data_IF_879036267215
#
_entry.id   IF_879036267215
#
_cell.length_a   1.000
_cell.length_b   1.000
_cell.length_c   1.000
_cell.angle_alpha   90.00
_cell.angle_beta   90.00
_cell.angle_gamma   90.00
#
_symmetry.space_group_name_H-M   'P 1'
#
loop_
_entity.id
_entity.type
_entity.pdbx_description
1 polymer ?
#
# COMPACT_ATOMS: atom_id res chain seq x y z
N UNK A 1 -6.29 -4.98 -5.03
CA UNK A 1 -5.45 -5.53 -4.64
C UNK A 1 -5.02 -6.17 -3.27
N UNK A 2 -4.29 -7.51 -3.09
CA UNK A 2 -3.60 -8.10 -2.13
C UNK A 2 -2.49 -7.73 -1.56
N UNK A 3 -2.18 -7.72 -0.57
CA UNK A 3 -0.94 -7.51 0.76
C UNK A 3 -0.73 -7.95 0.86
N UNK A 4 0.32 -9.07 0.88
CA UNK A 4 0.64 -9.85 1.19
C UNK A 4 1.73 -10.11 2.04
N UNK A 5 2.10 -10.56 3.72
CA UNK A 5 3.41 -10.68 4.76
C UNK A 5 3.60 -12.23 4.89
N UNK A 6 4.52 -12.21 5.65
CA UNK A 6 4.30 -13.55 6.09
C UNK A 6 3.47 -14.42 6.62
N UNK A 7 2.54 -13.51 7.59
CA UNK A 7 1.50 -14.42 8.50
C UNK A 7 0.42 -13.42 8.07
N UNK A 8 0.39 -12.24 7.51
CA UNK A 8 -0.91 -11.50 6.91
C UNK A 8 -1.05 -11.27 5.16
N UNK A 9 -2.46 -11.38 5.50
CA UNK A 9 -3.09 -11.10 3.75
C UNK A 9 -4.70 -10.12 3.81
N UNK A 10 -3.99 -8.86 3.00
CA UNK A 10 -4.86 -7.77 3.14
C UNK A 10 -5.18 -7.69 1.74
N UNK A 11 -6.48 -7.67 1.79
CA UNK A 11 -7.72 -7.42 0.55
C UNK A 11 -8.08 -5.75 0.47
N UNK A 12 -7.59 -5.10 -0.35
CA UNK A 12 -7.79 -3.88 -0.54
C UNK A 12 -7.66 -2.86 -1.89
N UNK A 13 -7.76 -1.59 -1.38
CA UNK A 13 -7.83 -0.81 -3.04
C UNK A 13 -6.35 0.55 -2.56
N UNK A 14 -5.67 0.90 -3.13
CA UNK A 14 -4.46 1.19 -3.17
C UNK A 14 -5.37 3.06 -3.38
N UNK A 15 -5.76 3.62 -2.06
CA UNK A 15 -6.42 5.16 -2.64
C UNK A 15 -5.64 6.15 -2.90
N UNK A 16 -4.27 5.85 -2.08
CA UNK A 16 -2.93 7.13 -2.90
C UNK A 16 -1.86 6.55 -2.46
N UNK A 17 -1.13 7.17 -3.25
CA UNK A 17 0.29 6.89 -2.75
C UNK A 17 1.15 8.07 -3.18
N UNK A 18 1.75 8.40 -1.74
CA UNK A 18 2.37 9.79 -1.29
C UNK A 18 4.32 9.49 -1.45
N UNK A 19 4.88 9.78 -2.74
CA UNK A 19 6.30 9.64 -2.90
C UNK A 19 7.05 10.53 -2.01
N UNK A 20 7.87 9.65 -1.58
CA UNK A 20 8.96 10.44 -0.73
C UNK A 20 10.15 9.93 -1.77
N UNK A 21 11.60 10.42 -0.96
CA UNK A 21 12.84 10.32 -1.37
C UNK A 21 13.41 8.78 -0.88
N UNK A 22 13.01 8.55 0.13
CA UNK A 22 13.21 6.74 0.45
C UNK A 22 11.88 6.30 0.48
N UNK A 23 10.92 6.77 1.27
CA UNK A 23 9.93 5.99 1.68
C UNK A 23 8.70 6.13 0.96
N UNK A 24 7.94 5.84 0.55
CA UNK A 24 6.89 6.12 0.33
C UNK A 24 5.53 6.00 1.36
N UNK A 25 4.48 6.74 1.35
CA UNK A 25 3.61 6.30 2.06
C UNK A 25 2.35 6.09 1.47
N UNK A 26 1.85 5.12 1.52
CA UNK A 26 0.61 4.42 0.86
C UNK A 26 -0.93 4.50 1.71
N UNK A 27 -1.82 4.98 1.50
CA UNK A 27 -2.97 4.93 2.08
C UNK A 27 -3.96 3.47 0.96
N UNK A 28 -4.72 3.06 1.76
CA UNK A 28 -5.31 1.55 1.22
C UNK A 28 -6.71 1.69 1.88
N UNK A 29 -7.44 1.39 1.26
CA UNK A 29 -8.75 1.16 1.59
C UNK A 29 -9.63 -0.19 1.61
N UNK A 30 -9.58 -1.00 2.35
CA UNK A 30 -10.46 -1.83 2.88
C UNK A 30 -11.91 -1.67 2.60
N UNK A 31 -12.28 -3.00 2.64
CA UNK A 31 -13.88 -3.54 2.49
C UNK A 31 -14.27 -2.85 3.69
N UNK A 32 -15.64 -2.16 3.87
CA UNK A 32 -16.18 -1.68 4.78
C UNK A 32 -15.73 -0.48 5.20
N UNK A 33 -14.99 -0.04 4.48
CA UNK A 33 -14.48 2.09 4.31
C UNK A 33 -13.28 2.33 5.19
N UNK A 34 -12.88 1.00 5.81
CA UNK A 34 -11.49 1.44 7.25
C UNK A 34 -10.19 1.73 5.91
N UNK A 35 -9.65 2.62 6.72
CA UNK A 35 -8.15 3.07 5.94
C UNK A 35 -7.17 2.57 6.50
N UNK A 36 -6.54 2.13 5.79
CA UNK A 36 -4.49 1.83 6.42
C UNK A 36 -3.69 2.92 5.84
N UNK A 37 -2.79 3.26 6.66
CA UNK A 37 -1.63 3.68 6.00
C UNK A 37 -0.29 3.06 6.43
N UNK A 38 0.42 3.09 5.51
CA UNK A 38 1.39 2.25 5.39
C UNK A 38 2.84 2.97 4.81
N UNK A 39 3.51 2.80 5.42
CA UNK A 39 5.23 3.67 5.31
C UNK A 39 6.14 2.18 4.62
N UNK A 40 6.17 2.18 3.67
CA UNK A 40 7.10 1.43 3.10
C UNK A 40 8.42 2.20 1.99
N UNK A 41 9.25 1.51 1.82
CA UNK A 41 10.23 1.73 0.97
C UNK A 41 9.89 2.46 -0.46
N UNK A 42 10.85 3.17 -1.60
CA UNK A 42 10.47 3.22 -2.65
C UNK A 42 10.18 2.40 -3.43
N UNK A 43 11.97 1.86 -3.01
CA UNK A 43 12.27 0.57 -4.02
C UNK A 43 11.06 -0.91 -3.63
N UNK A 44 10.69 -0.68 -2.92
CA UNK A 44 9.69 -1.95 -2.46
C UNK A 44 8.09 -1.43 -3.13
N UNK A 45 8.09 0.01 -3.02
CA UNK A 45 6.26 -0.30 -4.04
C UNK A 45 7.04 0.19 -5.63
N UNK A 46 8.01 0.23 -6.12
CA UNK A 46 8.44 -0.30 -6.73
C UNK A 46 8.09 -1.55 -7.67
N UNK A 47 8.85 -2.26 -6.92
CA UNK A 47 9.11 -3.98 -6.98
C UNK A 47 7.62 -4.84 -7.05
N UNK A 48 7.17 -4.16 -5.87
CA UNK A 48 5.66 -4.20 -5.60
C UNK A 48 4.36 -3.90 -6.97
N UNK A 49 4.62 -3.20 -7.65
CA UNK A 49 4.41 -2.39 -8.95
C UNK A 49 2.56 -1.94 -8.04
N UNK A 50 3.00 -0.66 -6.95
CA UNK A 50 1.93 -0.44 -6.54
C UNK A 50 1.36 0.66 -7.29
N UNK A 51 0.16 0.86 -7.37
CA UNK A 51 -0.27 2.17 -8.33
C UNK A 51 -2.08 2.47 -7.97
N UNK A 52 -2.02 3.39 -7.24
CA UNK A 52 -3.87 4.16 -7.36
C UNK A 52 -4.70 3.54 -8.09
N UNK A 53 -5.86 2.86 -7.82
CA UNK A 53 -6.54 2.21 -8.24
C UNK A 53 -7.24 0.87 -8.29
#
# INVERSE_FOLDING_TARGET
MMLTSSRNQFKGTVKSIKKGAVNDEIVIKLPGGTELTAVITETSTSALGLKEG
#
